data_IF_634189636852
#
_entry.id   IF_634189636852
#
_cell.length_a   1.000
_cell.length_b   1.000
_cell.length_c   1.000
_cell.angle_alpha   90.00
_cell.angle_beta   90.00
_cell.angle_gamma   90.00
#
_symmetry.space_group_name_H-M   'P 1'
#
loop_
_entity.id
_entity.type
_entity.pdbx_description
1 polymer ?
#
# COMPACT_ATOMS: atom_id res chain seq x y z
N UNK A 1 4.57 41.50 -21.14
CA UNK A 1 3.71 42.35 -20.33
C UNK A 1 3.57 41.83 -18.73
N UNK A 2 2.85 42.39 -17.65
CA UNK A 2 3.15 42.17 -16.25
C UNK A 2 2.00 42.22 -15.78
N UNK A 3 1.39 42.06 -14.21
CA UNK A 3 0.38 42.35 -13.72
C UNK A 3 -0.33 43.35 -13.86
N UNK A 4 0.33 44.44 -13.73
CA UNK A 4 -0.10 45.83 -14.03
C UNK A 4 -1.07 46.12 -15.29
N UNK A 5 -1.60 44.82 -15.87
CA UNK A 5 -2.74 45.02 -17.18
C UNK A 5 -3.57 43.94 -16.95
N UNK A 6 -3.43 42.99 -15.93
CA UNK A 6 -4.75 42.04 -15.97
C UNK A 6 -5.14 41.86 -14.19
N UNK A 7 -6.63 41.13 -14.40
CA UNK A 7 -7.05 40.76 -13.02
C UNK A 7 -6.31 39.46 -12.15
N UNK A 8 -6.19 39.52 -11.21
CA UNK A 8 -5.22 38.44 -10.21
C UNK A 8 -5.75 36.95 -10.67
N UNK A 9 -6.40 36.90 -11.22
CA UNK A 9 -7.89 35.83 -11.43
C UNK A 9 -7.91 34.97 -12.75
N UNK A 10 -7.30 35.73 -13.96
CA UNK A 10 -7.68 35.89 -15.39
C UNK A 10 -6.69 35.08 -15.41
N UNK A 11 -7.06 33.36 -16.39
CA UNK A 11 -6.38 32.85 -16.78
C UNK A 11 -6.06 31.71 -15.61
N UNK A 12 -6.23 31.93 -14.19
CA UNK A 12 -6.57 30.99 -12.81
C UNK A 12 -7.27 29.31 -13.34
N UNK A 13 -8.47 29.62 -13.80
CA UNK A 13 -9.26 28.72 -13.77
C UNK A 13 -8.82 28.23 -15.12
N UNK A 14 -9.71 26.79 -15.53
CA UNK A 14 -9.58 26.42 -16.72
C UNK A 14 -10.93 26.78 -18.00
N UNK A 15 -11.11 26.46 -19.14
CA UNK A 15 -11.97 27.24 -19.82
C UNK A 15 -13.55 26.48 -19.53
N UNK A 16 -13.43 25.86 -18.90
CA UNK A 16 -14.59 25.00 -18.14
C UNK A 16 -14.92 25.47 -16.45
N UNK A 17 -14.03 26.46 -16.27
CA UNK A 17 -14.03 26.64 -14.93
C UNK A 17 -13.40 26.12 -13.89
N UNK A 18 -12.30 25.08 -13.82
CA UNK A 18 -11.60 24.19 -12.50
C UNK A 18 -10.70 24.61 -12.38
N UNK A 19 -10.81 24.78 -11.11
CA UNK A 19 -9.45 25.24 -10.29
C UNK A 19 -8.93 23.90 -10.44
N UNK A 20 -7.36 23.79 -11.06
CA UNK A 20 -7.13 22.20 -11.04
C UNK A 20 -6.22 22.00 -9.85
N UNK A 21 -5.83 23.04 -9.43
CA UNK A 21 -5.01 22.48 -7.65
C UNK A 21 -6.30 22.11 -6.95
N UNK A 22 -7.45 22.21 -6.82
CA UNK A 22 -8.22 22.07 -5.66
C UNK A 22 -9.39 20.53 -6.91
N UNK A 23 -9.22 20.53 -7.89
CA UNK A 23 -9.90 19.32 -8.78
C UNK A 23 -9.64 18.06 -8.44
N UNK A 24 -8.32 17.97 -7.33
CA UNK A 24 -8.37 16.33 -7.33
C UNK A 24 -8.96 15.63 -6.20
N UNK A 25 -9.23 14.39 -6.54
CA UNK A 25 -9.80 13.81 -5.41
C UNK A 25 -9.91 13.50 -4.08
N UNK A 26 -10.93 14.14 -3.16
CA UNK A 26 -10.50 14.06 -1.59
C UNK A 26 -10.30 12.66 -1.20
N UNK A 27 -9.23 12.54 -0.78
CA UNK A 27 -8.85 11.42 -0.39
C UNK A 27 -8.97 11.72 1.83
N UNK A 28 -8.68 12.69 1.86
CA UNK A 28 -8.38 13.19 3.58
C UNK A 28 -9.60 12.98 3.98
N UNK A 29 -11.00 13.50 3.91
CA UNK A 29 -12.33 12.96 4.12
C UNK A 29 -12.28 11.07 4.56
N UNK A 30 -12.34 10.39 3.79
CA UNK A 30 -12.11 9.26 3.96
C UNK A 30 -11.21 8.14 4.80
N UNK A 31 -9.92 9.12 4.86
CA UNK A 31 -9.30 8.73 5.39
C UNK A 31 -9.26 8.93 7.16
N UNK A 32 -9.57 10.09 7.67
CA UNK A 32 -10.00 10.38 8.67
C UNK A 32 -11.35 9.65 9.31
N UNK A 33 -12.15 9.82 8.71
CA UNK A 33 -13.61 8.76 8.83
C UNK A 33 -13.20 7.29 8.97
N UNK A 34 -12.11 6.54 7.97
CA UNK A 34 -11.57 5.52 8.55
C UNK A 34 -10.49 5.48 9.99
N UNK A 35 -9.96 6.11 10.29
CA UNK A 35 -9.54 7.20 11.39
C UNK A 35 -10.34 6.52 12.87
N UNK A 36 -11.19 7.22 12.39
CA UNK A 36 -12.09 7.85 13.86
C UNK A 36 -12.61 6.23 13.83
N UNK A 37 -13.31 5.51 13.07
CA UNK A 37 -13.31 4.32 12.81
C UNK A 37 -12.24 2.79 13.43
N UNK A 38 -11.30 3.67 13.72
CA UNK A 38 -10.26 2.43 13.97
C UNK A 38 -9.56 1.27 12.50
N UNK A 39 -10.12 1.97 11.41
CA UNK A 39 -10.03 1.06 10.05
C UNK A 39 -8.69 0.50 9.59
N UNK A 40 -7.55 1.99 10.26
CA UNK A 40 -6.49 2.13 9.54
C UNK A 40 -5.72 0.84 10.23
N UNK A 41 -4.51 0.17 9.60
CA UNK A 41 -4.66 -0.14 8.31
C UNK A 41 -5.10 -1.32 7.39
N UNK A 42 -6.17 -2.03 8.33
CA UNK A 42 -6.66 -3.15 8.50
C UNK A 42 -7.70 -3.30 7.84
N UNK A 43 -8.30 -2.34 7.22
CA UNK A 43 -9.72 -2.61 6.42
C UNK A 43 -9.90 -1.06 5.68
N UNK A 44 -9.06 -0.38 5.88
CA UNK A 44 -8.77 0.67 5.30
C UNK A 44 -7.05 1.35 4.77
N UNK A 45 -6.89 1.20 3.99
CA UNK A 45 -5.72 1.33 3.69
C UNK A 45 -4.74 2.95 3.94
N UNK A 46 -3.91 2.77 5.09
CA UNK A 46 -3.51 4.21 5.01
C UNK A 46 -2.13 4.91 4.13
N UNK A 47 -2.18 4.52 2.75
CA UNK A 47 -1.28 5.00 1.84
C UNK A 47 -2.05 4.19 0.72
N UNK A 48 -1.61 4.66 -1.04
CA UNK A 48 -2.25 4.70 -1.62
C UNK A 48 -3.68 4.28 -1.84
N UNK A 49 -4.00 5.01 -1.24
CA UNK A 49 -6.16 5.15 -1.06
C UNK A 49 -6.93 5.03 -2.71
N UNK A 50 -7.85 3.65 -2.68
CA UNK A 50 -8.19 3.99 -4.04
C UNK A 50 -9.00 5.20 -4.16
N UNK A 51 -8.79 5.46 -5.68
CA UNK A 51 -9.50 6.57 -6.34
C UNK A 51 -10.96 6.44 -6.32
N UNK A 52 -11.87 7.12 -6.07
CA UNK A 52 -13.26 6.74 -5.80
C UNK A 52 -13.69 6.24 -6.96
N UNK A 53 -14.72 5.27 -7.31
CA UNK A 53 -15.17 5.17 -8.77
C UNK A 53 -15.90 6.25 -9.55
N UNK A 54 -16.78 6.90 -8.95
CA UNK A 54 -17.60 7.78 -9.41
C UNK A 54 -16.65 8.89 -9.67
N UNK A 55 -15.08 9.27 -9.60
CA UNK A 55 -14.20 10.12 -10.01
C UNK A 55 -13.32 9.49 -11.34
N UNK A 56 -14.09 8.53 -11.73
CA UNK A 56 -12.93 7.45 -12.76
C UNK A 56 -14.21 7.50 -13.84
N UNK A 57 -15.27 7.88 -13.59
CA UNK A 57 -16.02 7.79 -14.77
C UNK A 57 -16.35 9.13 -15.83
N UNK A 58 -16.37 8.62 -17.19
CA UNK A 58 -16.49 10.07 -17.83
C UNK A 58 -17.42 11.22 -17.93
N UNK A 59 -18.30 10.95 -17.27
CA UNK A 59 -19.45 12.48 -16.54
C UNK A 59 -19.09 13.16 -15.45
N UNK A 60 -18.20 12.42 -14.77
CA UNK A 60 -17.33 12.61 -13.82
C UNK A 60 -16.99 14.55 -13.82
N UNK A 61 -17.34 15.34 -12.60
CA UNK A 61 -16.73 16.76 -13.06
C UNK A 61 -14.94 17.34 -12.79
N UNK A 62 -14.34 16.49 -13.50
CA UNK A 62 -12.76 16.63 -13.54
C UNK A 62 -12.24 16.81 -14.76
N UNK A 63 -11.81 17.98 -14.36
CA UNK A 63 -10.90 18.63 -15.76
C UNK A 63 -9.84 17.45 -15.78
N UNK A 64 -9.43 17.51 -17.46
CA UNK A 64 -9.12 16.80 -18.32
C UNK A 64 -7.68 17.26 -18.12
N UNK A 65 -6.78 17.73 -17.65
CA UNK A 65 -5.52 18.11 -16.96
C UNK A 65 -5.24 17.59 -15.42
N UNK A 66 -6.34 17.34 -14.48
CA UNK A 66 -6.21 16.73 -13.73
C UNK A 66 -6.48 15.22 -13.68
N UNK A 67 -7.23 14.58 -14.68
CA UNK A 67 -6.85 13.20 -15.25
C UNK A 67 -5.37 12.82 -15.96
N UNK A 68 -4.91 13.46 -16.37
CA UNK A 68 -3.53 13.40 -17.00
C UNK A 68 -2.57 13.60 -16.19
N UNK A 69 -3.06 14.48 -15.41
CA UNK A 69 -1.77 14.29 -13.72
C UNK A 69 -1.54 13.34 -13.19
N UNK A 70 -3.17 12.70 -12.66
CA UNK A 70 -3.73 11.68 -11.80
C UNK A 70 -2.65 10.26 -12.40
N UNK A 71 -3.29 10.06 -13.82
CA UNK A 71 -2.71 9.30 -14.81
C UNK A 71 -0.76 8.88 -15.16
N UNK A 72 -0.25 10.17 -14.88
CA UNK A 72 1.18 10.45 -14.95
C UNK A 72 1.65 10.39 -13.72
N UNK A 73 0.91 10.27 -12.77
CA UNK A 73 1.34 10.46 -11.11
C UNK A 73 1.32 8.35 -10.99
N UNK A 74 0.51 7.59 -11.61
CA UNK A 74 0.54 6.23 -11.28
C UNK A 74 1.23 5.78 -11.97
N UNK A 75 1.58 6.45 -13.38
CA UNK A 75 2.30 5.51 -13.85
C UNK A 75 4.80 5.41 -13.75
N UNK A 76 4.59 6.95 -13.17
CA UNK A 76 5.81 6.70 -12.44
C UNK A 76 6.46 6.92 -10.99
N UNK A 77 6.86 5.91 -10.84
CA UNK A 77 7.23 5.75 -9.13
C UNK A 77 8.02 7.64 -8.25
N UNK A 78 6.86 8.64 -8.57
CA UNK A 78 7.28 9.65 -7.81
C UNK A 78 7.76 9.47 -6.34
N UNK A 79 8.93 9.94 -6.36
CA UNK A 79 9.58 9.90 -4.39
C UNK A 79 9.13 11.74 -4.30
N UNK A 80 9.56 12.12 -4.76
CA UNK A 80 9.26 14.21 -4.54
C UNK A 80 9.40 14.42 -5.53
N UNK A 81 8.21 15.70 -5.60
CA UNK A 81 7.57 16.70 -6.31
C UNK A 81 7.37 18.23 -5.55
N UNK A 82 6.99 18.90 -6.30
CA UNK A 82 6.63 20.47 -6.06
C UNK A 82 6.05 20.87 -7.68
N UNK A 83 5.21 21.40 -6.57
CA UNK A 83 4.15 22.49 -7.73
C UNK A 83 4.66 23.82 -7.30
N UNK A 84 4.33 24.77 -8.16
CA UNK A 84 4.66 26.29 -8.18
C UNK A 84 4.32 26.60 -8.32
N UNK A 85 3.86 27.90 -7.63
CA UNK A 85 2.48 29.24 -7.56
C UNK A 85 3.44 30.19 -6.96
N UNK A 86 2.29 30.95 -7.42
CA UNK A 86 2.05 32.56 -7.03
C UNK A 86 0.83 33.13 -6.38
N UNK A 87 1.61 34.87 -5.66
CA UNK A 87 0.25 35.24 -5.14
C UNK A 87 0.77 35.54 -3.53
N UNK A 88 1.85 34.94 -3.31
CA UNK A 88 2.56 34.40 -1.95
C UNK A 88 4.19 34.45 -1.64
N UNK A 89 4.62 34.19 -0.62
CA UNK A 89 6.15 34.18 -0.47
C UNK A 89 6.47 32.91 0.48
N UNK A 90 5.83 31.83 0.47
CA UNK A 90 6.50 30.71 1.37
C UNK A 90 6.48 29.42 0.86
N UNK A 91 6.43 28.26 1.05
CA UNK A 91 6.46 27.07 1.37
C UNK A 91 5.53 26.34 2.08
N UNK A 92 4.15 25.91 0.88
CA UNK A 92 3.57 24.80 2.30
C UNK A 92 3.77 23.53 1.90
N UNK A 93 3.16 22.61 3.07
CA UNK A 93 3.51 21.12 3.18
C UNK A 93 1.88 20.58 3.34
N UNK A 94 1.73 19.56 3.08
CA UNK A 94 0.81 18.38 3.56
C UNK A 94 0.58 18.72 5.53
N UNK A 95 -0.61 18.34 5.69
CA UNK A 95 -2.15 18.14 4.90
C UNK A 95 -2.50 19.78 4.68
N UNK A 96 -2.92 20.04 3.21
CA UNK A 96 -3.58 21.11 3.07
C UNK A 96 -5.28 21.06 3.64
N UNK A 97 -5.79 19.86 3.81
CA UNK A 97 -7.41 19.83 4.32
C UNK A 97 -7.19 20.06 5.75
N UNK A 98 -7.91 20.83 6.16
CA UNK A 98 -8.58 20.93 7.69
C UNK A 98 -9.37 19.75 8.11
N UNK A 99 -9.45 19.17 9.21
CA UNK A 99 -10.13 17.80 9.70
C UNK A 99 -11.30 19.11 10.07
N UNK A 100 -12.59 18.73 9.74
CA UNK A 100 -13.94 18.98 10.40
C UNK A 100 -13.74 18.90 12.02
N UNK A 101 -14.35 19.79 12.67
CA UNK A 101 -14.45 19.52 14.33
C UNK A 101 -15.74 18.42 14.56
N UNK A 102 -14.95 17.46 15.31
CA UNK A 102 -15.75 16.53 15.56
C UNK A 102 -17.20 17.15 16.74
N UNK A 103 -18.32 16.82 16.63
CA UNK A 103 -19.25 17.36 17.35
C UNK A 103 -19.83 16.54 18.21
N UNK A 104 -18.50 15.96 18.84
CA UNK A 104 -18.87 14.84 20.31
C UNK A 104 -19.39 16.08 21.47
N UNK A 105 -21.13 15.59 21.73
CA UNK A 105 -21.52 16.40 22.84
C UNK A 105 -21.21 15.96 23.84
N UNK A 106 -19.83 15.98 24.64
CA UNK A 106 -19.58 15.90 25.69
C UNK A 106 -18.43 16.94 26.01
N UNK A 107 -18.35 18.05 26.30
CA UNK A 107 -17.96 18.98 27.83
C UNK A 107 -18.43 20.42 27.42
N UNK A 108 -19.10 20.74 28.96
CA UNK A 108 -19.23 22.43 28.49
C UNK A 108 -17.31 22.80 28.32
N UNK A 109 -17.35 23.78 27.53
CA UNK A 109 -16.52 24.87 27.35
C UNK A 109 -16.07 25.84 28.50
N UNK A 110 -14.71 25.92 29.55
CA UNK A 110 -14.77 27.10 30.12
C UNK A 110 -14.97 28.26 29.46
N UNK A 111 -15.89 29.25 30.28
CA UNK A 111 -16.02 30.26 29.76
C UNK A 111 -14.94 31.29 29.30
N UNK A 112 -13.62 31.02 29.09
CA UNK A 112 -12.43 31.79 29.46
C UNK A 112 -11.75 31.68 27.73
N UNK A 113 -12.14 31.27 26.68
CA UNK A 113 -11.41 30.87 25.58
C UNK A 113 -12.50 31.77 24.42
N UNK A 114 -12.09 32.97 24.21
CA UNK A 114 -12.03 34.28 23.12
C UNK A 114 -13.11 33.55 22.06
N UNK A 115 -14.33 33.76 21.45
CA UNK A 115 -14.98 33.72 20.43
C UNK A 115 -14.16 34.00 19.03
N UNK A 116 -12.92 34.25 19.11
CA UNK A 116 -12.07 34.25 17.77
C UNK A 116 -11.48 33.60 17.47
N UNK A 117 -11.35 32.34 18.38
CA UNK A 117 -10.09 31.41 18.04
C UNK A 117 -10.66 30.20 17.47
N UNK A 118 -11.51 30.45 16.63
CA UNK A 118 -11.76 29.16 15.49
C UNK A 118 -10.80 28.66 14.40
N UNK A 119 -9.43 28.24 15.15
CA UNK A 119 -8.09 27.64 14.15
C UNK A 119 -8.70 26.11 14.35
N UNK A 120 -9.09 25.83 12.95
CA UNK A 120 -8.97 24.68 12.63
C UNK A 120 -7.56 23.58 13.15
N UNK A 121 -8.38 22.84 13.62
CA UNK A 121 -7.64 21.26 14.29
C UNK A 121 -6.70 21.31 13.20
N UNK A 122 -5.36 21.45 13.80
CA UNK A 122 -4.18 21.06 11.99
C UNK A 122 -3.25 19.67 12.88
N UNK A 123 -4.53 19.02 11.67
CA UNK A 123 -3.48 17.37 11.77
C UNK A 123 -2.08 17.10 11.38
N UNK A 124 -1.18 17.01 12.31
CA UNK A 124 0.18 16.63 11.28
C UNK A 124 0.18 15.05 10.55
N UNK A 125 0.69 15.47 9.52
CA UNK A 125 0.69 13.83 8.57
C UNK A 125 1.98 13.00 9.29
N UNK A 126 1.76 11.47 8.95
CA UNK A 126 3.28 10.45 9.72
C UNK A 126 4.22 10.96 9.62
N UNK A 127 4.46 11.76 7.75
CA UNK A 127 5.93 12.36 7.91
C UNK A 127 6.50 13.79 8.00
N UNK A 128 5.26 14.30 9.14
CA UNK A 128 5.17 15.96 9.36
C UNK A 128 6.53 16.27 9.82
N UNK A 129 8.10 15.52 10.29
CA UNK A 129 8.97 15.70 10.40
C UNK A 129 9.99 16.05 8.70
N UNK A 130 9.32 15.02 8.05
CA UNK A 130 10.37 14.78 7.11
C UNK A 130 9.55 16.10 5.86
N UNK A 131 8.52 16.45 6.03
CA UNK A 131 7.81 17.29 5.12
C UNK A 131 8.43 18.99 5.76
N UNK A 132 8.06 19.70 6.70
CA UNK A 132 9.02 20.24 7.58
C UNK A 132 10.76 20.69 6.54
N UNK A 133 11.33 19.37 6.95
CA UNK A 133 12.41 19.39 6.47
C UNK A 133 12.94 20.04 4.54
N UNK A 134 11.80 19.11 4.11
CA UNK A 134 12.25 19.28 2.73
C UNK A 134 11.73 20.92 2.83
N UNK A 135 10.36 21.45 3.11
CA UNK A 135 10.06 22.98 2.87
C UNK A 135 11.35 23.92 3.71
N UNK A 136 11.54 23.51 4.58
CA UNK A 136 12.68 24.69 5.03
C UNK A 136 14.21 24.37 4.66
N UNK A 137 14.34 23.42 3.58
CA UNK A 137 15.52 23.03 2.68
C UNK A 137 15.39 23.79 1.07
N UNK A 138 13.86 24.04 0.75
CA UNK A 138 13.40 25.04 -0.19
C UNK A 138 14.10 26.62 0.11
N UNK A 139 13.15 26.80 1.49
CA UNK A 139 12.88 28.10 2.16
C UNK A 139 14.24 29.03 2.60
N UNK A 140 15.21 28.16 3.36
CA UNK A 140 16.67 28.58 3.79
C UNK A 140 17.26 28.91 2.59
N UNK A 141 17.65 28.27 1.24
CA UNK A 141 18.14 28.29 0.03
C UNK A 141 17.62 29.49 -0.40
N UNK A 142 16.30 29.87 -0.40
CA UNK A 142 15.96 30.95 -1.27
C UNK A 142 16.34 32.53 -0.79
N UNK A 143 16.47 33.20 -1.88
CA UNK A 143 17.29 34.60 -0.96
C UNK A 143 16.54 35.34 -0.52
N UNK A 144 15.35 35.26 -0.69
CA UNK A 144 14.11 36.65 -0.13
C UNK A 144 13.28 35.35 1.01
N UNK A 145 13.30 34.16 0.82
CA UNK A 145 11.72 33.67 1.56
C UNK A 145 11.97 33.59 3.22
N UNK A 146 13.27 33.90 3.80
CA UNK A 146 13.28 33.57 4.79
C UNK A 146 13.36 35.18 5.29
N UNK A 147 13.16 36.30 4.93
CA UNK A 147 13.80 37.62 5.35
C UNK A 147 12.99 38.24 6.05
N UNK A 148 12.91 38.07 6.95
CA UNK A 148 11.86 38.58 8.21
C UNK A 148 11.17 39.78 8.35
N UNK A 149 11.68 40.99 7.83
CA UNK A 149 11.75 42.22 7.45
C UNK A 149 10.81 42.49 6.31
N UNK A 150 10.22 41.83 5.72
CA UNK A 150 9.93 41.77 3.92
C UNK A 150 7.93 41.82 4.66
N UNK A 151 7.61 40.60 5.34
CA UNK A 151 5.91 40.92 6.18
C UNK A 151 5.57 39.79 4.46
N UNK A 152 4.75 39.29 5.09
CA UNK A 152 3.90 38.11 4.29
C UNK A 152 3.02 39.43 2.90
N UNK A 153 3.02 38.83 1.89
CA UNK A 153 2.45 40.14 0.60
C UNK A 153 1.14 40.84 0.87
N UNK A 154 0.14 39.75 1.73
CA UNK A 154 -1.23 40.51 1.95
C UNK A 154 -1.39 40.38 3.33
N UNK A 155 -0.73 39.28 3.84
CA UNK A 155 -0.94 39.39 5.56
C UNK A 155 0.25 39.34 6.61
N UNK A 156 -0.46 39.46 7.50
CA UNK A 156 1.06 39.35 8.64
C UNK A 156 1.57 38.03 8.17
N UNK A 157 2.89 37.60 8.73
CA UNK A 157 3.68 36.74 8.29
C UNK A 157 3.22 35.34 8.74
N UNK A 158 2.85 34.36 8.59
CA UNK A 158 1.96 33.16 8.96
C UNK A 158 3.13 31.96 9.09
N UNK A 159 3.79 32.01 8.64
CA UNK A 159 5.11 31.70 8.46
C UNK A 159 6.14 31.32 9.93
N UNK A 160 5.86 32.68 10.61
CA UNK A 160 6.76 33.07 11.91
C UNK A 160 7.96 33.37 11.40
N UNK A 161 8.46 33.82 10.58
CA UNK A 161 9.85 34.05 9.99
C UNK A 161 10.52 33.07 9.40
N UNK A 162 10.17 31.68 9.66
CA UNK A 162 10.03 30.32 8.56
C UNK A 162 10.23 30.20 7.43
N UNK A 163 9.50 31.04 6.41
CA UNK A 163 8.85 30.81 4.85
C UNK A 163 8.49 29.38 5.12
N UNK A 164 8.24 28.82 5.72
CA UNK A 164 7.20 27.52 6.02
C UNK A 164 5.84 27.13 6.17
N UNK A 165 5.13 26.79 5.95
CA UNK A 165 3.29 26.69 6.74
C UNK A 165 3.06 25.52 6.08
N UNK A 166 2.08 24.83 6.88
CA UNK A 166 1.28 23.98 6.89
C UNK A 166 0.04 24.25 6.09
N UNK A 167 -0.53 23.87 4.99
CA UNK A 167 -1.64 23.95 4.12
C UNK A 167 -2.63 24.25 4.91
N UNK A 168 -3.38 23.65 5.54
CA UNK A 168 -4.03 23.54 6.87
C UNK A 168 -4.52 24.55 7.49
N UNK A 169 -3.30 25.18 8.26
CA UNK A 169 -2.73 26.22 9.18
C UNK A 169 -2.95 27.64 8.27
N UNK A 170 -2.95 27.20 7.18
CA UNK A 170 -2.88 28.78 6.32
C UNK A 170 -4.06 29.06 5.64
N UNK A 171 -4.70 28.49 4.68
CA UNK A 171 -5.69 27.89 3.86
C UNK A 171 -5.74 26.64 3.46
N UNK A 172 -6.99 25.96 4.31
CA UNK A 172 -7.36 24.66 4.30
C UNK A 172 -8.40 24.49 2.99
N UNK A 173 -7.85 23.57 2.21
CA UNK A 173 -8.28 23.05 0.93
C UNK A 173 -8.37 21.48 0.79
N UNK A 174 -10.04 21.03 0.55
CA UNK A 174 -9.79 19.88 0.17
C UNK A 174 -9.71 19.47 -1.51
N UNK A 175 -9.45 18.07 -1.85
CA UNK A 175 -9.11 17.78 -3.09
C UNK A 175 -7.39 18.76 -3.29
N UNK A 176 -6.64 18.88 -3.07
CA UNK A 176 -5.50 19.38 -3.27
C UNK A 176 -4.93 17.96 -4.37
N UNK A 177 -4.00 18.91 -4.83
CA UNK A 177 -2.87 18.00 -5.50
C UNK A 177 -1.89 17.41 -4.94
N UNK A 178 -2.09 17.97 -3.76
CA UNK A 178 -0.07 17.45 -2.70
C UNK A 178 -1.22 16.37 -1.64
N UNK A 179 -1.82 16.72 -0.89
CA UNK A 179 -2.58 15.48 -0.28
C UNK A 179 -3.06 14.30 -1.22
N UNK A 180 -2.89 14.24 -2.34
CA UNK A 180 -3.38 13.46 -3.23
C UNK A 180 -2.56 12.77 -3.54
N UNK A 181 -1.27 13.40 -3.92
CA UNK A 181 -0.06 12.98 -4.18
C UNK A 181 0.57 12.16 -2.92
N UNK A 182 0.52 12.35 -1.76
CA UNK A 182 0.85 11.79 -0.39
C UNK A 182 0.35 10.59 -0.18
N UNK A 183 -1.29 10.91 -0.91
CA UNK A 183 -2.81 9.88 -0.26
C UNK A 183 -2.55 8.65 -0.74
N UNK A 184 -2.56 8.80 -2.56
CA UNK A 184 -2.83 7.95 -3.64
C UNK A 184 -0.91 7.25 -3.70
N UNK A 185 0.02 8.35 -3.78
CA UNK A 185 1.27 7.59 -4.37
C UNK A 185 2.31 7.76 -3.32
N UNK A 186 3.36 7.72 -3.95
CA UNK A 186 4.76 7.78 -3.02
C UNK A 186 5.26 8.75 -2.97
N UNK A 187 4.73 9.53 -3.82
CA UNK A 187 5.73 11.27 -3.97
C UNK A 187 5.21 12.19 -2.58
N UNK A 188 6.18 12.14 -2.11
CA UNK A 188 6.03 13.39 -1.29
C UNK A 188 6.01 14.79 -1.71
N UNK A 189 4.73 15.80 -1.56
CA UNK A 189 4.62 17.18 -2.77
C UNK A 189 4.87 18.20 -1.68
N UNK A 190 5.47 19.43 -2.21
CA UNK A 190 5.53 20.59 -1.72
C UNK A 190 4.73 21.85 -2.91
N UNK A 191 3.97 22.72 -1.94
CA UNK A 191 3.10 23.83 -2.75
C UNK A 191 4.52 24.85 -2.45
N UNK A 192 4.98 25.53 -3.76
CA UNK A 192 5.92 26.35 -3.36
C UNK A 192 5.26 27.93 -3.97
N UNK A 193 5.40 28.54 -2.92
CA UNK A 193 4.73 29.83 -3.78
C UNK A 193 6.15 30.96 -3.54
N UNK A 194 6.30 31.08 -4.87
CA UNK A 194 7.50 31.82 -5.23
C UNK A 194 7.94 32.99 -5.27
N UNK A 195 6.58 34.30 -4.76
CA UNK A 195 6.69 35.54 -4.99
C UNK A 195 5.39 36.49 -4.79
N UNK A 196 4.76 37.61 -4.24
CA UNK A 196 3.60 37.95 -4.46
C UNK A 196 3.22 38.40 -5.66
N UNK A 197 4.24 38.54 -6.39
CA UNK A 197 3.41 38.94 -7.94
C UNK A 197 3.33 37.75 -8.98
N UNK A 198 2.16 37.07 -8.81
CA UNK A 198 1.59 35.89 -9.66
C UNK A 198 2.31 36.41 -11.50
N UNK A 199 1.85 36.99 -11.88
CA UNK A 199 2.61 37.60 -13.77
C UNK A 199 3.73 38.41 -13.54
N UNK A 200 4.93 38.50 -13.12
CA UNK A 200 5.77 39.18 -12.46
C UNK A 200 6.23 39.82 -13.93
N UNK A 201 6.94 41.31 -14.39
CA UNK A 201 7.32 41.65 -15.62
C UNK A 201 8.40 41.01 -16.10
N UNK A 202 8.39 40.81 -17.37
CA UNK A 202 9.85 40.17 -17.83
C UNK A 202 11.21 40.64 -17.71
N UNK A 203 11.38 41.68 -17.03
CA UNK A 203 12.84 42.09 -16.63
C UNK A 203 12.86 41.74 -15.16
N UNK A 204 11.92 41.64 -14.62
CA UNK A 204 11.99 40.27 -13.16
C UNK A 204 12.39 39.27 -13.58
N UNK A 205 12.42 38.41 -14.47
CA UNK A 205 12.61 36.96 -14.35
C UNK A 205 13.84 36.93 -14.22
N UNK A 206 15.05 37.39 -14.44
CA UNK A 206 16.13 37.21 -13.93
C UNK A 206 16.77 37.28 -12.95
N UNK A 207 16.12 38.24 -12.08
CA UNK A 207 16.22 38.29 -10.47
C UNK A 207 15.09 36.83 -9.63
N UNK A 208 14.42 36.40 -10.09
CA UNK A 208 13.57 35.67 -9.67
C UNK A 208 14.14 34.27 -10.00
N UNK A 209 14.71 34.24 -11.16
CA UNK A 209 15.37 32.91 -11.23
C UNK A 209 16.98 32.56 -10.31
N UNK A 210 17.25 33.76 -10.27
CA UNK A 210 18.70 33.72 -9.46
C UNK A 210 18.23 33.85 -8.02
N UNK A 211 16.74 34.39 -7.73
CA UNK A 211 15.83 33.99 -6.21
C UNK A 211 16.13 32.49 -5.77
N UNK A 212 15.69 31.82 -7.12
CA UNK A 212 15.27 30.61 -6.69
C UNK A 212 15.94 29.31 -7.05
N UNK A 213 17.26 29.48 -8.07
CA UNK A 213 18.20 28.93 -8.13
C UNK A 213 18.21 27.94 -7.28
N UNK A 214 19.24 28.00 -6.66
CA UNK A 214 19.88 27.54 -5.28
C UNK A 214 18.66 26.67 -4.74
N UNK A 215 17.22 26.94 -4.22
CA UNK A 215 16.42 26.43 -3.87
C UNK A 215 15.72 25.47 -4.85
N UNK A 216 15.89 25.30 -5.92
CA UNK A 216 15.36 24.31 -7.20
C UNK A 216 16.46 22.74 -7.22
N UNK A 217 17.73 23.29 -7.10
CA UNK A 217 18.65 22.34 -7.06
C UNK A 217 18.88 21.63 -5.69
N UNK A 218 18.81 22.97 -4.59
CA UNK A 218 18.78 21.81 -3.15
C UNK A 218 17.69 20.84 -2.61
N UNK A 219 16.30 21.24 -2.97
CA UNK A 219 15.09 20.66 -3.05
C UNK A 219 15.50 19.28 -4.44
N UNK A 220 15.81 19.13 -5.32
CA UNK A 220 15.82 18.38 -5.95
C UNK A 220 16.99 17.13 -4.98
N UNK A 221 17.76 17.53 -5.01
CA UNK A 221 19.13 17.03 -4.25
C UNK A 221 18.67 16.05 -3.06
N UNK A 222 17.55 16.60 -2.26
CA UNK A 222 16.72 16.06 -1.45
C UNK A 222 16.00 14.62 -1.64
N UNK A 223 15.87 14.19 -2.83
CA UNK A 223 15.34 13.32 -3.43
C UNK A 223 16.26 11.70 -3.33
N UNK A 224 17.66 12.34 -3.13
CA UNK A 224 18.82 11.11 -2.59
C UNK A 224 18.91 11.35 -1.13
N UNK A 225 17.91 11.82 -0.48
CA UNK A 225 17.67 11.10 1.09
C UNK A 225 16.84 10.22 1.76
N UNK A 226 16.93 9.31 3.09
CA UNK A 226 16.35 8.52 3.48
C UNK A 226 17.03 7.23 3.06
N UNK A 227 16.08 6.19 2.54
CA UNK A 227 16.74 4.88 2.49
C UNK A 227 16.14 4.19 0.88
N UNK A 228 16.91 3.62 0.12
CA UNK A 228 16.40 2.77 -1.01
C UNK A 228 17.00 1.67 -0.91
N UNK A 229 15.84 0.82 -2.06
CA UNK A 229 16.68 -0.57 -2.41
C UNK A 229 16.13 -1.20 -2.81
N UNK A 230 16.31 -2.67 -3.13
CA UNK A 230 15.44 -3.40 -4.06
C UNK A 230 14.48 -4.20 -3.54
N UNK A 231 13.55 -4.91 -3.68
CA UNK A 231 12.54 -6.36 -3.05
C UNK A 231 12.60 -7.16 -4.21
N UNK A 232 13.79 -8.10 -3.69
CA UNK A 232 13.39 -9.58 -4.43
C UNK A 232 13.15 -11.05 -3.61
N UNK A 233 12.64 -12.02 -4.29
CA UNK A 233 12.46 -13.35 -3.79
C UNK A 233 13.81 -13.84 -4.08
N UNK A 234 13.62 -15.18 -3.60
CA UNK A 234 14.92 -16.18 -3.20
C UNK A 234 15.72 -16.22 -4.70
N UNK A 235 15.11 -16.13 -6.09
CA UNK A 235 15.52 -16.64 -7.24
C UNK A 235 16.08 -15.51 -7.67
N UNK A 236 16.14 -14.22 -6.81
CA UNK A 236 16.34 -12.60 -7.62
C UNK A 236 15.92 -12.14 -8.44
N UNK A 237 14.34 -12.36 -8.31
CA UNK A 237 13.43 -11.85 -9.28
C UNK A 237 12.96 -10.82 -8.28
N UNK A 238 12.66 -9.51 -9.04
CA UNK A 238 12.24 -8.29 -8.78
C UNK A 238 10.74 -8.68 -8.09
N UNK A 239 10.07 -8.03 -7.25
CA UNK A 239 9.04 -8.22 -6.39
C UNK A 239 8.07 -6.66 -6.09
N UNK A 240 7.35 -6.49 -7.57
CA UNK A 240 6.50 -5.10 -7.91
C UNK A 240 5.58 -5.18 -7.02
N UNK A 241 5.06 -4.00 -6.60
CA UNK A 241 3.53 -3.52 -5.39
C UNK A 241 4.25 -4.05 -3.99
N UNK A 242 5.47 -4.44 -3.32
CA UNK A 242 5.77 -4.95 -2.14
C UNK A 242 5.86 -3.35 -0.89
N UNK A 243 5.13 -3.35 -0.16
CA UNK A 243 5.19 -2.56 0.66
C UNK A 243 6.25 -2.62 1.75
N UNK A 244 6.85 -1.32 1.76
CA UNK A 244 7.62 -0.58 3.22
C UNK A 244 7.06 -0.07 4.05
N UNK A 245 7.04 -0.91 5.10
CA UNK A 245 6.89 -0.32 6.82
C UNK A 245 7.92 -0.07 7.33
N UNK A 246 7.99 1.60 7.78
CA UNK A 246 8.58 1.70 8.28
C UNK A 246 8.26 2.29 10.08
N UNK A 247 8.64 1.49 10.80
CA UNK A 247 8.42 0.93 12.31
C UNK A 247 8.33 2.84 13.08
N UNK A 248 7.35 3.10 13.41
CA UNK A 248 6.96 4.66 13.98
C UNK A 248 6.63 5.51 12.97
N UNK A 249 6.56 5.60 11.29
CA UNK A 249 5.70 6.30 11.02
C UNK A 249 4.17 5.32 10.26
N UNK A 250 2.88 5.78 10.49
CA UNK A 250 2.40 5.46 10.39
C UNK A 250 1.67 5.79 8.42
N UNK A 251 2.57 5.66 7.63
CA UNK A 251 2.53 5.78 6.42
C UNK A 251 4.02 4.94 5.46
N UNK A 252 3.26 3.63 4.44
CA UNK A 252 4.31 3.01 4.02
C UNK A 252 3.94 3.44 2.72
N UNK A 253 5.60 2.73 1.85
CA UNK A 253 5.59 3.15 0.23
C UNK A 253 5.85 1.77 -0.51
N UNK A 254 5.43 2.06 -2.12
CA UNK A 254 5.05 0.67 -2.84
C UNK A 254 6.05 0.49 -3.28
N UNK A 255 6.86 -0.51 -3.38
CA UNK A 255 8.12 -0.75 -4.63
C UNK A 255 7.73 -0.58 -5.88
N UNK A 256 8.23 0.06 -7.29
CA UNK A 256 8.35 0.32 -8.49
C UNK A 256 8.01 -1.50 -9.12
N UNK A 257 8.01 -0.87 -10.26
CA UNK A 257 8.12 -2.48 -11.04
C UNK A 257 8.71 -3.24 -11.42
N UNK A 258 10.32 -2.73 -11.50
CA UNK A 258 11.39 -3.21 -11.00
C UNK A 258 11.78 -3.74 -9.60
N UNK A 259 11.23 -3.77 -8.34
CA UNK A 259 11.07 -4.02 -7.02
C UNK A 259 12.05 -3.06 -6.21
N UNK A 260 12.15 -1.56 -6.59
CA UNK A 260 12.93 -0.94 -6.70
C UNK A 260 11.72 0.14 -5.93
N UNK A 261 12.49 0.30 -4.69
CA UNK A 261 11.47 1.65 -3.45
C UNK A 261 12.89 2.64 -3.00
N UNK A 262 11.94 3.72 -2.55
CA UNK A 262 12.86 4.82 -2.01
C UNK A 262 11.75 5.50 -0.93
N UNK A 263 12.21 5.84 0.52
CA UNK A 263 11.67 6.45 1.24
C UNK A 263 12.72 7.71 1.90
N UNK A 264 12.03 8.80 1.69
CA UNK A 264 12.74 9.98 2.47
C UNK A 264 12.43 9.62 3.63
N UNK A 265 13.58 10.07 4.62
CA UNK A 265 13.67 9.55 5.95
C UNK A 265 14.78 11.02 6.56
N UNK A 266 14.40 11.24 7.77
CA UNK A 266 15.79 12.09 8.65
C UNK A 266 16.56 11.07 9.19
N UNK A 267 17.75 11.38 9.39
CA UNK A 267 19.04 10.48 9.86
C UNK A 267 18.45 9.74 11.71
N UNK A 268 18.81 8.58 11.37
CA UNK A 268 18.31 8.31 12.71
C UNK A 268 18.78 6.29 12.39
N UNK A 269 17.71 5.58 12.93
CA UNK A 269 17.82 4.12 12.91
C UNK A 269 16.35 3.70 13.02
N UNK A 270 15.71 2.78 11.47
CA UNK A 270 14.63 2.57 11.59
C UNK A 270 14.36 1.07 11.25
N UNK A 271 13.76 0.36 12.12
CA UNK A 271 13.28 -0.98 11.39
C UNK A 271 12.50 -0.83 10.28
N UNK A 272 12.62 -1.72 9.74
CA UNK A 272 12.12 -1.57 8.39
C UNK A 272 11.40 -3.02 8.19
N UNK A 273 10.05 -3.23 7.47
CA UNK A 273 9.56 -4.40 7.17
C UNK A 273 9.25 -4.23 5.38
N UNK A 274 9.87 -5.20 4.67
CA UNK A 274 8.92 -5.34 3.27
C UNK A 274 7.92 -6.32 3.75
N UNK A 275 6.83 -6.38 2.96
CA UNK A 275 5.75 -6.63 2.55
C UNK A 275 5.22 -7.12 1.09
N UNK A 276 4.91 -8.60 0.87
CA UNK A 276 4.06 -8.79 -0.26
C UNK A 276 3.25 -10.00 0.05
N UNK A 277 2.11 -10.07 -1.44
CA UNK A 277 1.27 -10.76 -1.33
C UNK A 277 1.99 -12.21 -1.94
N UNK A 278 1.36 -13.63 -0.94
CA UNK A 278 2.00 -14.28 -1.57
C UNK A 278 3.89 -15.04 -1.25
N UNK A 279 4.36 -13.66 -0.34
CA UNK A 279 5.38 -13.84 0.57
C UNK A 279 5.51 -13.31 2.18
N UNK A 280 6.51 -14.19 2.66
CA UNK A 280 6.54 -14.29 4.03
C UNK A 280 7.16 -12.82 4.09
N UNK A 281 6.83 -11.71 5.45
CA UNK A 281 7.99 -10.24 5.71
C UNK A 281 8.76 -10.73 6.13
N UNK A 282 9.51 -9.84 5.43
CA UNK A 282 11.03 -9.86 5.95
C UNK A 282 11.30 -8.19 7.11
N UNK A 283 12.06 -8.10 8.02
CA UNK A 283 11.97 -7.30 8.82
C UNK A 283 13.67 -6.80 9.11
N UNK A 284 14.51 -5.61 9.03
CA UNK A 284 15.72 -5.47 9.07
C UNK A 284 15.71 -3.70 9.76
N UNK A 285 17.25 -3.68 10.53
CA UNK A 285 17.18 -2.38 10.45
C UNK A 285 17.87 -1.52 9.39
N UNK A 286 17.86 -0.54 9.27
CA UNK A 286 18.26 0.39 7.97
C UNK A 286 18.39 1.66 8.81
N UNK A 287 19.74 2.38 8.45
CA UNK A 287 20.12 3.79 8.82
C UNK A 287 20.37 4.59 8.02
N UNK A 288 19.88 5.89 8.81
CA UNK A 288 20.12 6.84 7.71
C UNK A 288 21.08 7.77 7.94
N UNK A 289 21.96 8.14 7.59
CA UNK A 289 22.89 8.86 7.89
C UNK A 289 23.10 10.18 7.66
N UNK A 290 23.78 11.57 7.85
CA UNK A 290 23.75 12.91 7.64
C UNK A 290 23.89 13.15 6.41
N UNK A 291 25.06 12.80 5.83
CA UNK A 291 25.24 12.69 4.71
C UNK A 291 24.73 12.68 3.21
N UNK A 292 24.23 13.51 2.06
CA UNK A 292 23.58 13.37 1.35
C UNK A 292 23.69 12.02 0.31
N UNK A 293 23.08 10.88 0.62
CA UNK A 293 22.82 9.99 -0.41
C UNK A 293 21.94 8.82 0.42
N UNK A 294 21.12 8.08 -0.26
CA UNK A 294 19.80 7.17 0.59
C UNK A 294 20.64 6.15 0.83
N UNK A 295 20.77 5.62 1.74
CA UNK A 295 21.38 4.45 2.30
C UNK A 295 20.63 3.20 1.48
N UNK A 296 21.61 2.06 0.72
CA UNK A 296 20.57 0.73 0.39
C UNK A 296 20.72 -0.13 1.53
N UNK A 297 18.74 -0.39 1.57
CA UNK A 297 18.70 -1.76 2.20
C UNK A 297 17.47 -2.42 1.19
N UNK A 298 18.50 -3.54 1.38
CA UNK A 298 17.68 -4.38 0.17
C UNK A 298 16.65 -5.75 0.80
N UNK A 299 15.51 -6.06 0.63
CA UNK A 299 14.86 -7.40 1.41
C UNK A 299 15.30 -8.38 0.15
N UNK A 300 15.10 -9.63 0.44
CA UNK A 300 14.68 -10.88 0.18
C UNK A 300 13.72 -11.47 0.94
N UNK A 301 12.67 -11.78 0.13
CA UNK A 301 11.22 -12.26 0.67
C UNK A 301 11.40 -13.82 0.06
N UNK A 302 11.40 -15.13 0.94
CA UNK A 302 10.51 -15.96 0.79
C UNK A 302 9.05 -16.25 0.20
N UNK A 303 9.39 -17.29 -0.46
CA UNK A 303 7.66 -17.72 -0.97
C UNK A 303 7.12 -17.69 0.42
N UNK A 304 5.54 -18.03 0.74
CA UNK A 304 4.65 -18.22 1.87
C UNK A 304 3.57 -19.45 1.23
N UNK A 305 3.75 -20.28 1.72
CA UNK A 305 2.36 -21.22 1.60
C UNK A 305 1.05 -20.88 1.86
N UNK A 306 0.66 -19.64 1.97
CA UNK A 306 -0.15 -19.56 2.88
C UNK A 306 -1.47 -19.27 1.71
N UNK A 307 -1.33 -18.87 0.24
CA UNK A 307 -1.76 -19.40 -0.52
C UNK A 307 -3.00 -20.70 -0.91
N UNK A 308 -1.97 -21.64 -0.85
CA UNK A 308 -2.05 -23.08 -0.72
C UNK A 308 -2.86 -22.79 0.49
N UNK A 309 -2.54 -22.81 2.04
CA UNK A 309 -3.30 -23.07 3.10
C UNK A 309 -4.45 -22.44 2.83
N UNK A 310 -4.85 -21.26 2.25
CA UNK A 310 -5.86 -20.63 2.36
C UNK A 310 -7.00 -21.51 1.15
N UNK A 311 -6.37 -21.34 -0.04
CA UNK A 311 -7.47 -23.08 -0.76
C UNK A 311 -7.71 -23.93 -0.28
N UNK A 312 -6.52 -24.54 0.66
CA UNK A 312 -6.81 -25.97 1.53
C UNK A 312 -7.89 -25.82 2.54
N UNK A 313 -8.14 -24.72 3.18
CA UNK A 313 -8.89 -23.91 4.30
C UNK A 313 -10.01 -23.17 3.34
N UNK A 314 -10.51 -23.10 1.98
CA UNK A 314 -11.86 -22.74 1.48
C UNK A 314 -12.20 -24.37 1.21
N UNK A 315 -11.45 -25.15 0.73
CA UNK A 315 -11.89 -26.55 0.45
C UNK A 315 -12.53 -27.40 1.54
N UNK A 316 -11.90 -27.04 2.80
CA UNK A 316 -11.87 -27.77 4.35
C UNK A 316 -13.42 -26.96 4.97
N UNK A 317 -13.86 -25.79 4.48
CA UNK A 317 -14.78 -25.16 4.93
C UNK A 317 -14.65 -24.40 6.39
N UNK A 318 -13.33 -23.87 6.12
CA UNK A 318 -12.77 -22.72 6.73
C UNK A 318 -12.79 -22.96 8.35
N UNK A 319 -12.84 -24.91 8.28
CA UNK A 319 -12.28 -25.30 10.11
C UNK A 319 -10.68 -25.49 10.45
N UNK A 320 -10.31 -25.13 11.34
CA UNK A 320 -9.00 -25.51 11.57
C UNK A 320 -8.87 -27.30 11.71
N UNK A 321 -7.75 -27.89 10.90
CA UNK A 321 -7.80 -29.01 10.60
C UNK A 321 -7.28 -29.70 12.14
N UNK A 322 -7.60 -30.56 12.91
CA UNK A 322 -7.83 -31.31 13.74
C UNK A 322 -6.36 -32.18 13.66
N UNK A 323 -4.86 -31.80 13.89
CA UNK A 323 -3.67 -32.34 14.56
C UNK A 323 -4.19 -33.46 15.23
N UNK A 324 -4.57 -34.99 14.73
CA UNK A 324 -4.42 -35.95 15.81
C UNK A 324 -2.86 -36.20 16.08
N UNK A 325 -2.52 -35.16 17.47
CA UNK A 325 -0.95 -35.70 17.91
C UNK A 325 -0.60 -37.49 18.24
N UNK A 326 0.55 -37.83 17.28
CA UNK A 326 0.74 -38.66 17.30
C UNK A 326 1.43 -39.52 18.68
N UNK A 327 0.64 -40.05 19.14
CA UNK A 327 1.32 -40.47 20.99
C UNK A 327 0.43 -40.33 22.01
N UNK A 328 -1.51 -39.56 22.01
CA UNK A 328 -2.04 -39.74 23.06
C UNK A 328 -2.76 -41.06 22.90
N UNK A 329 -2.85 -41.79 24.19
CA UNK A 329 -3.57 -43.05 24.39
C UNK A 329 -5.04 -42.62 24.09
N UNK A 330 -5.65 -42.77 22.94
CA UNK A 330 -7.30 -42.57 22.63
C UNK A 330 -7.94 -43.13 23.38
N UNK A 331 -8.92 -42.67 24.24
CA UNK A 331 -9.85 -42.93 25.20
C UNK A 331 -11.08 -44.26 24.86
N UNK A 332 -11.32 -45.11 25.46
CA UNK A 332 -12.19 -46.00 25.14
C UNK A 332 -12.99 -45.65 24.45
N UNK A 333 -13.86 -44.23 24.77
CA UNK A 333 -14.94 -43.74 23.96
C UNK A 333 -14.72 -42.97 22.47
N UNK A 334 -13.39 -42.97 22.53
CA UNK A 334 -12.72 -42.45 20.79
C UNK A 334 -12.22 -43.74 20.02
N UNK A 335 -11.98 -44.78 20.95
CA UNK A 335 -12.10 -46.37 20.13
C UNK A 335 -13.07 -46.35 19.43
N UNK A 336 -14.04 -46.61 20.44
CA UNK A 336 -15.18 -47.09 20.29
C UNK A 336 -15.94 -46.48 18.71
N UNK A 337 -15.71 -44.94 19.13
CA UNK A 337 -16.12 -43.87 18.00
C UNK A 337 -15.23 -44.00 16.63
N UNK A 338 -14.08 -44.63 16.63
CA UNK A 338 -13.09 -44.85 15.58
C UNK A 338 -13.65 -46.48 14.87
N UNK A 339 -13.60 -47.37 15.90
CA UNK A 339 -14.62 -48.53 15.23
C UNK A 339 -15.41 -48.30 14.38
N UNK A 340 -16.70 -47.66 15.11
CA UNK A 340 -17.99 -47.47 14.14
C UNK A 340 -17.55 -46.83 13.12
N UNK A 341 -17.33 -45.45 12.99
CA UNK A 341 -16.68 -45.09 11.52
C UNK A 341 -15.59 -45.81 10.73
N UNK A 342 -14.79 -46.88 10.91
CA UNK A 342 -14.08 -47.50 9.85
C UNK A 342 -15.20 -48.45 9.51
N UNK A 343 -16.26 -49.39 10.81
CA UNK A 343 -17.39 -49.76 9.85
C UNK A 343 -18.45 -49.42 9.17
N UNK A 344 -19.06 -48.61 9.39
CA UNK A 344 -19.17 -47.34 8.44
C UNK A 344 -18.47 -46.96 6.95
N UNK A 345 -17.25 -47.19 7.16
CA UNK A 345 -16.60 -46.84 5.82
C UNK A 345 -16.26 -47.86 4.79
N UNK A 346 -15.89 -49.45 5.67
CA UNK A 346 -16.24 -50.57 5.08
C UNK A 346 -17.57 -50.90 4.54
N UNK A 347 -19.04 -50.52 4.93
CA UNK A 347 -20.12 -51.19 4.58
C UNK A 347 -20.63 -49.86 3.30
N UNK A 348 -19.66 -48.65 3.34
CA UNK A 348 -20.09 -47.98 2.48
C UNK A 348 -19.18 -48.51 0.94
N UNK A 349 -17.56 -49.24 1.26
CA UNK A 349 -17.18 -49.44 0.26
C UNK A 349 -17.72 -50.95 -0.36
N UNK A 350 -17.99 -51.73 0.08
CA UNK A 350 -19.12 -52.76 -0.03
C UNK A 350 -20.01 -52.02 -0.70
N UNK A 351 -21.46 -51.43 -0.41
CA UNK A 351 -22.32 -51.12 -1.26
C UNK A 351 -21.35 -50.44 -2.73
N UNK A 352 -20.38 -49.97 -2.71
CA UNK A 352 -19.60 -49.28 -4.07
C UNK A 352 -19.41 -50.06 -5.15
N UNK A 353 -18.76 -50.90 -3.61
CA UNK A 353 -17.93 -52.63 -4.96
C UNK A 353 -19.59 -53.34 -5.52
N UNK A 354 -20.79 -53.31 -4.56
CA UNK A 354 -21.90 -54.52 -5.50
C UNK A 354 -22.87 -53.18 -6.56
N UNK A 355 -22.56 -51.95 -6.41
CA UNK A 355 -23.09 -50.63 -7.25
C UNK A 355 -22.65 -50.89 -9.09
N UNK A 356 -21.18 -51.29 -8.48
CA UNK A 356 -20.23 -51.30 -9.79
C UNK A 356 -20.09 -52.94 -10.30
N UNK A 357 -20.56 -53.54 -9.54
CA UNK A 357 -20.78 -55.23 -10.16
C UNK A 357 -22.13 -55.20 -10.94
N UNK A 358 -23.03 -54.85 -9.96
CA UNK A 358 -24.65 -54.44 -10.52
C UNK A 358 -24.50 -53.44 -12.22
N UNK A 359 -23.47 -52.63 -11.89
CA UNK A 359 -23.40 -51.94 -13.35
C UNK A 359 -22.91 -52.52 -14.72
N UNK A 360 -21.92 -53.93 -13.87
CA UNK A 360 -21.48 -54.48 -15.38
C UNK A 360 -22.14 -55.76 -15.44
N UNK A 361 -23.38 -56.24 -14.62
CA UNK A 361 -24.42 -57.12 -15.17
C UNK A 361 -25.12 -56.28 -15.81
N UNK A 362 -25.84 -55.24 -16.23
CA UNK A 362 -26.86 -54.49 -16.89
C UNK A 362 -26.11 -54.52 -18.06
N UNK A 363 -25.26 -54.36 -18.62
CA UNK A 363 -24.37 -54.02 -20.21
C UNK A 363 -24.26 -55.68 -21.17
N UNK A 364 -25.40 -56.47 -20.40
CA UNK A 364 -25.34 -57.83 -22.15
C UNK A 364 -26.57 -57.71 -22.22
N UNK A 365 -26.69 -56.83 -23.31
CA UNK A 365 -28.23 -56.89 -23.59
C UNK A 365 -28.25 -55.64 -24.69
N UNK A 366 -27.65 -55.17 -25.85
CA UNK A 366 -27.65 -54.47 -26.37
C UNK A 366 -27.62 -55.33 -28.02
N UNK A 367 -28.13 -54.98 -28.95
CA UNK A 367 -28.13 -55.44 -30.77
C UNK A 367 -27.22 -54.94 -31.97
N UNK A 368 -26.31 -55.69 -31.95
CA UNK A 368 -25.69 -55.42 -32.95
C UNK A 368 -26.51 -54.91 -34.17
N UNK A 369 -25.62 -53.71 -34.96
CA UNK A 369 -26.31 -53.26 -36.22
C UNK A 369 -25.06 -53.73 -36.99
N UNK A 370 -25.40 -53.62 -38.44
CA UNK A 370 -24.53 -54.69 -39.27
C UNK A 370 -23.81 -53.51 -40.20
N UNK A 371 -22.53 -53.99 -40.95
CA UNK A 371 -21.90 -52.88 -41.27
C UNK A 371 -21.90 -52.56 -43.11
N UNK A 372 -21.70 -51.28 -43.20
CA UNK A 372 -21.72 -50.89 -44.52
C UNK A 372 -20.28 -51.15 -45.35
N UNK A 373 -20.24 -52.08 -46.59
CA UNK A 373 -19.28 -52.03 -47.43
C UNK A 373 -19.41 -51.03 -48.19
N UNK A 374 -18.03 -50.20 -48.31
CA UNK A 374 -17.54 -50.09 -50.06
C UNK A 374 -16.75 -49.26 -50.53
N UNK A 375 -15.81 -49.18 -50.78
CA UNK A 375 -14.51 -49.12 -51.99
C UNK A 375 -13.37 -47.61 -51.81
N UNK A 376 -12.60 -47.39 -51.51
CA UNK A 376 -11.92 -46.47 -52.38
C UNK A 376 -11.37 -46.57 -53.53
N UNK A 377 -10.75 -45.46 -54.41
CA UNK A 377 -9.93 -45.63 -54.54
C UNK A 377 -8.84 -44.09 -54.59
N UNK A 378 -7.40 -44.12 -53.85
CA UNK A 378 -5.64 -43.84 -54.05
C UNK A 378 -5.82 -42.50 -55.48
N UNK A 379 -4.51 -41.83 -55.05
CA UNK A 379 -3.34 -41.95 -54.32
C UNK A 379 -2.59 -40.95 -54.29
N UNK A 380 -1.41 -41.08 -53.40
CA UNK A 380 -0.32 -40.21 -53.24
C UNK A 380 0.18 -39.10 -52.51
N UNK A 381 1.13 -39.12 -51.73
CA UNK A 381 2.80 -38.85 -51.36
C UNK A 381 3.09 -39.36 -50.24
N UNK A 382 4.11 -40.42 -49.97
CA UNK A 382 4.71 -39.95 -48.71
C UNK A 382 6.11 -39.35 -48.82
N UNK A 383 6.70 -38.85 -47.59
CA UNK A 383 7.77 -38.98 -47.26
C UNK A 383 8.32 -39.59 -45.90
N UNK A 384 9.12 -40.34 -46.01
CA UNK A 384 9.53 -41.42 -45.09
C UNK A 384 10.69 -40.54 -43.98
N UNK A 385 10.97 -40.94 -42.73
CA UNK A 385 12.20 -41.62 -41.74
C UNK A 385 11.64 -42.40 -40.55
N UNK A 386 12.44 -43.03 -40.79
CA UNK A 386 12.38 -44.68 -39.45
C UNK A 386 13.46 -44.31 -38.52
N UNK A 387 13.56 -44.97 -37.31
CA UNK A 387 13.30 -44.84 -36.06
C UNK A 387 15.24 -44.80 -35.22
N UNK A 388 15.36 -44.17 -34.29
CA UNK A 388 16.50 -44.85 -33.55
C UNK A 388 15.93 -45.11 -31.80
N UNK A 389 16.14 -46.46 -31.48
CA UNK A 389 15.67 -46.71 -30.39
C UNK A 389 16.74 -46.57 -29.29
N UNK A 390 16.39 -46.35 -28.20
CA UNK A 390 17.30 -46.18 -26.79
C UNK A 390 16.43 -46.90 -25.36
N UNK A 391 16.87 -48.08 -25.21
CA UNK A 391 16.00 -48.37 -23.50
C UNK A 391 15.95 -47.71 -22.89
N UNK A 392 15.47 -48.16 -21.42
CA UNK A 392 14.93 -47.16 -20.20
C UNK A 392 16.10 -47.04 -19.09
N UNK A 393 16.40 -46.57 -18.75
CA UNK A 393 17.34 -46.78 -17.25
C UNK A 393 16.02 -47.71 -15.49
N UNK A 394 17.43 -48.02 -15.34
CA UNK A 394 16.51 -49.02 -14.16
C UNK A 394 16.61 -48.04 -12.81
N UNK A 395 15.50 -48.01 -11.50
CA UNK A 395 15.14 -47.65 -10.64
C UNK A 395 16.62 -47.37 -9.63
N UNK A 396 17.00 -46.13 -9.36
CA UNK A 396 18.09 -45.58 -8.11
C UNK A 396 16.74 -45.54 -6.90
N UNK A 397 17.16 -45.64 -5.76
CA UNK A 397 16.22 -45.37 -4.42
C UNK A 397 16.45 -44.17 -4.15
N UNK A 398 15.50 -43.69 -3.77
CA UNK A 398 15.60 -42.30 -2.86
C UNK A 398 15.55 -42.27 -1.70
N UNK A 399 16.37 -41.81 -0.71
CA UNK A 399 16.25 -41.70 0.23
C UNK A 399 15.62 -40.46 0.90
N UNK A 400 14.46 -39.99 1.27
CA UNK A 400 13.60 -38.82 1.89
C UNK A 400 14.47 -38.89 2.87
N UNK A 401 15.29 -37.00 3.11
CA UNK A 401 15.17 -36.85 4.23
C UNK A 401 13.89 -35.47 4.61
N UNK A 402 14.00 -35.59 5.93
CA UNK A 402 12.63 -35.35 6.09
C UNK A 402 12.82 -33.83 7.33
N UNK A 403 12.77 -32.51 6.70
CA UNK A 403 12.73 -31.41 7.74
C UNK A 403 11.39 -31.31 8.42
N UNK A 404 11.86 -30.69 9.56
CA UNK A 404 10.89 -30.05 10.16
C UNK A 404 10.77 -28.82 10.98
N UNK A 405 10.01 -28.00 10.76
CA UNK A 405 10.17 -26.36 11.26
C UNK A 405 9.07 -26.28 12.67
N UNK A 406 9.51 -26.02 13.63
CA UNK A 406 8.68 -25.09 14.60
C UNK A 406 8.56 -24.03 14.86
N UNK A 407 7.41 -23.68 14.85
CA UNK A 407 7.03 -22.10 14.78
C UNK A 407 5.55 -22.20 16.03
N UNK A 408 6.22 -21.02 16.47
CA UNK A 408 5.55 -20.19 17.69
C UNK A 408 4.74 -18.96 17.66
N UNK A 409 3.48 -19.09 18.29
CA UNK A 409 2.15 -18.00 17.55
C UNK A 409 1.87 -17.26 18.78
N UNK A 410 1.84 -15.95 19.70
CA UNK A 410 1.69 -15.63 20.93
C UNK A 410 0.24 -14.64 20.38
N UNK A 411 -1.04 -14.81 20.86
CA UNK A 411 -2.15 -14.28 21.04
C UNK A 411 -2.69 -14.08 22.34
N UNK A 412 -2.73 -12.72 22.35
CA UNK A 412 -3.01 -12.08 23.72
C UNK A 412 -4.60 -11.78 23.40
N UNK A 413 -5.39 -12.49 24.42
CA UNK A 413 -6.88 -12.31 24.20
C UNK A 413 -7.38 -11.32 25.18
N UNK A 414 -7.96 -10.01 25.21
CA UNK A 414 -8.73 -9.08 26.63
C UNK A 414 -10.24 -9.72 26.14
N UNK A 415 -11.02 -10.72 26.73
CA UNK A 415 -12.19 -10.57 26.90
C UNK A 415 -12.90 -9.35 28.05
N UNK A 416 -13.85 -8.72 27.35
CA UNK A 416 -14.70 -7.57 28.01
C UNK A 416 -15.70 -8.25 28.33
N UNK A 417 -15.84 -8.08 30.11
CA UNK A 417 -17.21 -8.58 30.54
C UNK A 417 -17.82 -7.36 31.42
N UNK A 418 -19.10 -7.34 31.28
CA UNK A 418 -19.70 -6.09 31.79
C UNK A 418 -20.04 -5.97 33.14
N UNK A 419 -19.87 -5.05 33.87
CA UNK A 419 -20.35 -5.00 35.72
C UNK A 419 -20.12 -5.56 36.31
N UNK A 420 -19.23 -5.24 36.97
CA UNK A 420 -18.75 -5.38 38.51
C UNK A 420 -17.64 -5.87 38.98
N UNK A 421 -16.85 -4.30 39.55
CA UNK A 421 -15.78 -4.56 40.03
C UNK A 421 -14.77 -5.64 40.23
N UNK A 422 -13.51 -5.52 39.42
CA UNK A 422 -12.55 -6.28 39.52
C UNK A 422 -11.83 -6.08 38.06
N UNK A 423 -10.08 -5.65 38.64
CA UNK A 423 -9.35 -5.74 37.77
C UNK A 423 -8.72 -6.33 36.71
N UNK A 424 -8.56 -6.18 35.45
CA UNK A 424 -8.33 -6.91 34.48
C UNK A 424 -7.07 -7.10 34.34
N UNK A 425 -6.27 -8.02 33.90
CA UNK A 425 -4.45 -8.41 33.63
C UNK A 425 -5.08 -9.93 32.35
N UNK A 426 -4.37 -8.83 31.49
CA UNK A 426 -4.41 -9.48 30.01
C UNK A 426 -3.70 -11.06 30.27
N UNK A 427 -4.16 -12.10 29.61
CA UNK A 427 -3.51 -13.43 29.46
C UNK A 427 -3.43 -13.43 28.28
N UNK A 428 -1.76 -13.95 28.18
CA UNK A 428 -1.08 -14.32 26.86
C UNK A 428 -1.14 -15.57 26.71
N UNK A 429 -1.98 -15.98 25.66
CA UNK A 429 -1.00 -17.89 25.57
C UNK A 429 -0.57 -18.03 24.03
N UNK A 430 0.32 -19.15 24.43
CA UNK A 430 1.71 -18.94 22.83
C UNK A 430 0.92 -20.59 22.61
N UNK A 431 0.72 -20.58 21.33
CA UNK A 431 0.41 -21.65 20.53
C UNK A 431 1.42 -22.28 19.40
N UNK A 432 2.30 -23.07 20.37
CA UNK A 432 3.07 -23.60 19.51
C UNK A 432 2.62 -24.61 18.39
N UNK A 433 3.01 -24.79 17.25
CA UNK A 433 2.87 -25.53 15.84
C UNK A 433 3.92 -26.47 15.07
N UNK A 434 4.30 -27.29 14.86
CA UNK A 434 5.18 -27.70 14.34
C UNK A 434 4.74 -28.24 13.10
N UNK A 435 5.17 -28.15 11.86
CA UNK A 435 4.56 -28.74 10.34
C UNK A 435 5.59 -29.77 10.40
N UNK A 436 5.26 -30.92 10.04
CA UNK A 436 6.26 -32.12 9.50
C UNK A 436 6.10 -32.52 7.72
N UNK A 437 6.96 -32.06 6.62
CA UNK A 437 6.81 -32.44 5.33
C UNK A 437 7.58 -33.74 4.96
N UNK A 438 6.08 -34.65 4.73
CA UNK A 438 6.69 -35.77 4.37
C UNK A 438 4.92 -36.75 4.12
N UNK A 439 5.06 -37.09 2.48
CA UNK A 439 4.17 -37.52 1.59
C UNK A 439 2.69 -37.81 2.23
#
# INVERSE_FOLDING_TARGET
MGSELGNWALGHWTEEGFDLFENFPDLTSPLWAAEERQLVPHRFPGHHIPIPEHYLQEDATVAVETRAIMAWMEKNPFVLGANLQGGEKLVSFPFDAARPHSESPAAPRPPDDDEDSEQPEVHETPDHAVFRWLAISYASAHLTMTETFRGGCHTQDVTEAMGIVQGAKWRPRAGSMNDFSYLHTNCLELSIYLGCDKFPHESELQQEWENNKESLLTFMEQTHRGIKGLVTDQQGEPIANATIVVGGVKHSVRTASGGDYWRILNPGEYRVSARAEGYNPSTKTCSVFYDIGATQCNFVLARSNWKRIREIMAMNGNRPIRRVVPGRPMTLRERLRLRQRLRLRQRLRERMRLRRLNATASATGAPTAPPPSTALPVPFSSTTYAPWSQEPPTAGTWEMETETEVVTELVTVTEMWDEGTGTAQPFTTAETYTVNFGD
#
